data_IF_652581373392
#
_entry.id   IF_652581373392
#
_cell.length_a   1.000
_cell.length_b   1.000
_cell.length_c   1.000
_cell.angle_alpha   90.00
_cell.angle_beta   90.00
_cell.angle_gamma   90.00
#
_symmetry.space_group_name_H-M   'P 1'
#
loop_
_entity.id
_entity.type
_entity.pdbx_description
1 polymer ?
#
# COMPACT_ATOMS: atom_id res chain seq x y z
N UNK A 1 54.53 9.74 8.64
CA UNK A 1 54.03 8.83 7.81
C UNK A 1 52.34 8.18 8.42
N UNK A 2 51.46 9.20 8.31
CA UNK A 2 50.23 8.76 9.45
C UNK A 2 49.48 7.84 8.68
N UNK A 3 48.93 6.90 8.90
CA UNK A 3 48.33 5.77 8.24
C UNK A 3 47.24 6.30 8.15
N UNK A 4 46.42 6.92 7.39
CA UNK A 4 44.80 7.08 7.04
C UNK A 4 44.41 5.73 6.53
N UNK A 5 44.06 4.66 7.80
CA UNK A 5 42.83 4.20 7.17
C UNK A 5 41.88 4.74 6.86
N UNK A 6 41.72 4.92 5.60
CA UNK A 6 40.27 5.34 5.11
C UNK A 6 39.47 3.82 4.99
N UNK A 7 38.35 3.85 6.24
CA UNK A 7 37.86 2.73 6.38
C UNK A 7 36.31 3.48 5.35
N UNK A 8 36.03 3.58 4.07
CA UNK A 8 35.08 3.29 3.81
C UNK A 8 34.29 2.68 3.84
N UNK A 9 33.59 2.58 4.84
CA UNK A 9 32.11 1.80 4.85
C UNK A 9 30.95 2.12 4.79
N UNK A 10 31.20 1.97 2.70
CA UNK A 10 30.05 1.54 2.01
C UNK A 10 29.58 1.06 2.53
N UNK A 11 28.31 1.09 1.70
CA UNK A 11 26.95 -0.03 2.25
C UNK A 11 27.19 -1.26 1.49
N UNK A 12 27.68 -2.64 2.54
CA UNK A 12 27.95 -4.05 1.71
C UNK A 12 26.83 -4.81 1.10
N UNK A 13 27.73 -5.62 -0.13
CA UNK A 13 26.34 -6.96 -0.60
C UNK A 13 26.03 -7.25 0.15
N UNK A 14 26.03 -7.64 1.86
CA UNK A 14 25.82 -8.33 3.09
C UNK A 14 24.52 -7.33 3.22
N UNK A 15 24.80 -6.06 3.72
CA UNK A 15 23.57 -5.32 4.14
C UNK A 15 22.59 -5.06 3.12
N UNK A 16 22.95 -5.11 1.55
CA UNK A 16 21.52 -5.05 0.79
C UNK A 16 20.78 -6.26 0.46
N UNK A 17 21.63 -7.43 0.58
CA UNK A 17 20.69 -8.74 0.34
C UNK A 17 19.99 -8.91 1.47
N UNK A 18 20.49 -8.43 2.61
CA UNK A 18 19.68 -9.20 3.35
C UNK A 18 18.77 -8.17 4.20
N UNK A 19 18.60 -6.77 4.05
CA UNK A 19 17.70 -5.96 4.24
C UNK A 19 16.73 -6.51 2.73
N UNK A 20 17.08 -6.54 1.59
CA UNK A 20 16.26 -6.83 0.37
C UNK A 20 15.00 -8.24 1.25
N UNK A 21 16.04 -9.37 1.54
CA UNK A 21 15.48 -10.64 1.74
C UNK A 21 14.50 -9.89 3.04
N UNK A 22 14.43 -9.29 3.83
CA UNK A 22 13.48 -9.06 5.00
C UNK A 22 11.84 -8.39 4.40
N UNK A 23 12.66 -7.70 3.31
CA UNK A 23 11.66 -6.66 2.65
C UNK A 23 10.72 -7.40 2.03
N UNK A 24 11.55 -8.87 1.48
CA UNK A 24 10.21 -9.70 0.83
C UNK A 24 9.69 -10.59 1.90
N UNK A 25 9.72 -11.25 2.68
CA UNK A 25 9.25 -12.01 3.63
C UNK A 25 7.86 -10.84 4.28
N UNK A 26 8.28 -9.80 4.82
CA UNK A 26 7.25 -8.57 5.70
C UNK A 26 5.91 -8.29 4.89
N UNK A 27 6.50 -7.90 3.22
CA UNK A 27 5.10 -8.02 2.34
C UNK A 27 4.70 -9.12 2.16
N UNK A 28 4.85 -10.39 2.12
CA UNK A 28 4.33 -11.72 1.89
C UNK A 28 2.92 -11.49 3.16
N UNK A 29 3.67 -11.25 4.42
CA UNK A 29 2.15 -11.56 5.49
C UNK A 29 1.35 -9.80 5.26
N UNK A 30 2.08 -8.98 4.95
CA UNK A 30 0.94 -7.46 4.18
C UNK A 30 0.42 -8.03 3.55
N UNK A 31 0.64 -8.57 2.28
CA UNK A 31 -0.26 -8.82 1.14
C UNK A 31 -1.40 -10.15 1.16
N UNK A 32 -0.66 -11.27 1.80
CA UNK A 32 -2.10 -12.35 2.72
C UNK A 32 -3.13 -11.40 3.60
N UNK A 33 -2.91 -10.99 4.13
CA UNK A 33 -4.14 -10.40 5.32
C UNK A 33 -4.55 -9.00 4.04
N UNK A 34 -3.81 -7.88 3.49
CA UNK A 34 -4.39 -6.81 2.86
C UNK A 34 -5.45 -7.62 1.90
N UNK A 35 -5.07 -8.30 1.20
CA UNK A 35 -5.43 -9.03 -0.23
C UNK A 35 -6.69 -10.09 -0.06
N UNK A 36 -7.02 -11.00 1.13
CA UNK A 36 -7.71 -12.21 1.29
C UNK A 36 -8.78 -12.20 2.34
N UNK A 37 -8.37 -11.28 3.76
CA UNK A 37 -8.43 -11.19 5.07
C UNK A 37 -10.30 -10.80 5.01
N UNK A 38 -10.44 -10.02 4.32
CA UNK A 38 -11.98 -9.75 3.63
C UNK A 38 -12.94 -11.17 3.26
N UNK A 39 -12.19 -11.76 2.39
CA UNK A 39 -12.56 -12.83 1.62
C UNK A 39 -12.63 -13.94 3.14
N UNK A 40 -11.80 -14.19 3.30
CA UNK A 40 -11.33 -15.12 4.75
C UNK A 40 -12.73 -15.01 5.41
N UNK A 41 -12.63 -13.76 5.97
CA UNK A 41 -13.83 -13.63 6.72
C UNK A 41 -14.89 -13.69 6.47
N UNK A 42 -15.36 -12.71 5.54
CA UNK A 42 -16.78 -13.37 4.96
C UNK A 42 -17.25 -14.39 3.85
N UNK A 43 -16.41 -14.78 3.40
CA UNK A 43 -16.94 -16.26 2.34
C UNK A 43 -16.31 -17.43 3.26
N UNK A 44 -15.21 -17.63 3.65
CA UNK A 44 -14.63 -19.07 4.41
C UNK A 44 -15.14 -19.07 5.95
N UNK A 45 -15.44 -18.07 6.88
CA UNK A 45 -15.89 -17.67 8.03
C UNK A 45 -17.53 -17.35 8.48
N UNK A 46 -17.85 -17.36 7.26
CA UNK A 46 -19.32 -17.07 7.30
C UNK A 46 -19.74 -15.35 8.16
N UNK A 47 -18.66 -14.76 8.37
CA UNK A 47 -18.72 -13.14 9.10
C UNK A 47 -19.56 -11.98 7.85
N UNK A 48 -20.36 -11.54 8.53
CA UNK A 48 -21.20 -10.27 8.14
C UNK A 48 -19.64 -9.35 6.77
N UNK A 49 -19.80 -8.98 5.92
CA UNK A 49 -19.36 -8.35 4.95
C UNK A 49 -19.03 -6.95 5.26
N UNK A 50 -19.99 -6.09 5.97
CA UNK A 50 -20.11 -4.83 6.44
C UNK A 50 -19.47 -4.97 7.76
N UNK A 51 -20.05 -6.30 9.02
CA UNK A 51 -18.69 -6.01 10.27
C UNK A 51 -17.41 -5.72 9.63
N UNK A 52 -17.14 -7.23 8.88
CA UNK A 52 -15.85 -6.84 8.43
C UNK A 52 -14.98 -5.77 7.94
N UNK A 53 -15.59 -5.21 7.05
CA UNK A 53 -15.32 -3.75 6.48
C UNK A 53 -15.42 -2.31 7.21
N UNK A 54 -16.55 -2.30 8.78
CA UNK A 54 -15.96 -1.69 9.99
C UNK A 54 -14.68 -1.94 10.61
N UNK A 55 -15.12 -3.28 11.04
CA UNK A 55 -13.70 -3.72 11.64
C UNK A 55 -12.69 -3.17 11.02
N UNK A 56 -12.22 -3.48 9.53
CA UNK A 56 -11.12 -2.79 9.23
C UNK A 56 -10.43 -1.66 8.83
N UNK A 57 -12.00 -0.44 8.89
CA UNK A 57 -12.09 0.55 8.97
C UNK A 57 -11.29 1.37 10.12
N UNK A 58 -12.16 0.68 11.04
CA UNK A 58 -11.48 0.90 12.45
C UNK A 58 -10.31 0.64 12.77
N UNK A 59 -9.62 -0.38 12.05
CA UNK A 59 -8.47 -0.90 12.37
C UNK A 59 -7.40 0.03 11.46
N UNK A 60 -7.75 0.49 10.29
CA UNK A 60 -6.85 1.19 9.99
C UNK A 60 -6.65 3.24 10.78
N UNK A 61 -8.31 3.35 10.81
CA UNK A 61 -7.65 4.30 11.72
C UNK A 61 -7.42 4.69 12.95
N UNK A 62 -7.26 3.29 13.84
CA UNK A 62 -6.52 2.71 14.54
C UNK A 62 -4.93 3.17 14.29
N UNK A 63 -4.20 2.77 13.34
CA UNK A 63 -3.16 2.72 12.57
C UNK A 63 -2.20 3.58 11.93
N UNK A 64 -3.41 4.24 12.16
CA UNK A 64 -3.26 6.21 11.95
C UNK A 64 -2.33 6.85 13.33
N UNK A 65 -3.10 6.51 14.04
CA UNK A 65 -2.48 6.78 15.77
C UNK A 65 -1.10 5.68 16.47
N UNK A 66 -1.42 4.20 16.40
CA UNK A 66 -0.21 3.69 16.52
C UNK A 66 0.90 3.71 15.91
N UNK A 67 0.95 4.21 14.76
CA UNK A 67 2.43 4.59 14.06
C UNK A 67 3.39 5.60 14.46
N UNK A 68 3.11 6.81 15.11
CA UNK A 68 3.33 7.57 15.38
C UNK A 68 3.94 7.55 16.85
N UNK A 69 3.16 6.52 17.77
CA UNK A 69 3.78 5.97 18.65
C UNK A 69 4.66 5.14 18.45
N UNK A 70 4.26 4.38 18.25
CA UNK A 70 5.64 3.43 17.75
C UNK A 70 6.96 3.98 17.22
N UNK A 71 6.86 5.24 16.51
CA UNK A 71 8.15 5.89 16.10
C UNK A 71 8.85 6.60 17.42
N UNK A 72 7.75 7.36 18.26
CA UNK A 72 8.16 7.40 19.88
C UNK A 72 8.91 6.36 20.76
N UNK A 73 8.49 5.05 20.94
CA UNK A 73 9.02 4.33 21.45
C UNK A 73 10.14 3.96 21.01
N UNK A 74 10.35 3.70 19.36
CA UNK A 74 12.32 3.13 19.02
C UNK A 74 12.67 4.52 19.11
N UNK A 75 12.12 5.74 19.11
CA UNK A 75 13.11 6.74 19.24
C UNK A 75 13.66 6.71 20.88
N UNK A 76 12.83 6.56 21.75
CA UNK A 76 13.33 6.24 23.16
C UNK A 76 14.56 4.78 23.13
N UNK A 77 14.45 4.10 22.25
CA UNK A 77 15.21 2.66 22.56
C UNK A 77 16.58 2.85 22.40
N UNK A 78 17.48 2.59 23.76
CA UNK A 78 18.69 2.35 23.85
C UNK A 78 19.27 0.60 23.99
N UNK A 79 19.86 -0.10 23.19
CA UNK A 79 20.10 -1.39 23.42
C UNK A 79 21.16 -1.23 22.67
N UNK A 80 22.11 -3.07 23.45
CA UNK A 80 23.09 -3.63 22.80
C UNK A 80 23.37 -3.76 21.42
N UNK A 81 22.59 -3.90 20.89
CA UNK A 81 21.84 -5.01 19.77
C UNK A 81 21.26 -3.71 18.77
N UNK A 82 21.36 -2.62 19.49
CA UNK A 82 20.79 -1.69 18.40
C UNK A 82 19.53 -0.89 18.37
N UNK A 83 18.98 -0.14 17.90
CA UNK A 83 18.05 0.97 18.11
C UNK A 83 16.28 -0.14 17.20
N UNK A 84 16.83 -0.21 16.75
CA UNK A 84 15.64 -0.85 15.69
C UNK A 84 15.48 -2.23 15.49
N UNK A 85 16.71 -2.91 15.54
CA UNK A 85 16.91 -4.72 15.56
C UNK A 85 16.00 -5.26 16.55
N UNK A 86 15.58 -4.88 17.90
CA UNK A 86 14.59 -5.38 19.13
C UNK A 86 13.94 -5.52 18.77
N UNK A 87 13.19 -4.22 17.91
CA UNK A 87 12.04 -4.31 17.54
C UNK A 87 11.54 -4.96 16.47
N UNK A 88 12.27 -5.20 15.11
CA UNK A 88 11.96 -5.94 14.08
C UNK A 88 12.16 -7.34 14.60
N UNK A 89 13.04 -8.05 15.41
CA UNK A 89 12.66 -9.32 16.06
C UNK A 89 11.67 -9.71 16.65
N UNK A 90 11.50 -8.63 17.45
CA UNK A 90 9.94 -8.74 18.45
C UNK A 90 8.60 -9.17 17.68
N UNK A 91 8.78 -7.84 16.62
CA UNK A 91 7.77 -7.68 16.32
C UNK A 91 7.35 -8.80 15.44
N UNK A 92 8.63 -9.46 14.47
CA UNK A 92 8.49 -10.23 13.60
C UNK A 92 7.66 -11.57 14.18
N UNK A 93 8.47 -12.31 15.88
CA UNK A 93 7.73 -13.07 16.18
C UNK A 93 6.52 -13.29 16.65
N UNK A 94 6.45 -11.73 17.01
CA UNK A 94 4.65 -11.62 17.65
C UNK A 94 3.58 -11.52 17.03
N UNK A 95 4.08 -11.13 15.43
CA UNK A 95 3.07 -10.65 14.27
C UNK A 95 2.86 -11.95 13.43
N UNK A 96 3.81 -13.21 13.58
CA UNK A 96 3.89 -14.34 12.91
C UNK A 96 2.87 -15.49 13.82
N UNK A 97 3.15 -15.46 14.74
CA UNK A 97 2.02 -15.67 16.23
C UNK A 97 0.54 -15.78 15.66
N UNK A 98 0.23 -14.32 15.61
CA UNK A 98 -0.94 -13.39 15.48
C UNK A 98 -1.73 -13.84 14.33
N UNK A 99 -0.76 -13.60 13.08
CA UNK A 99 -0.68 -13.93 11.81
C UNK A 99 -1.07 -15.78 11.58
N UNK A 100 -0.94 -16.13 12.11
CA UNK A 100 -0.63 -17.85 12.18
C UNK A 100 -2.14 -17.72 12.85
N UNK A 101 -2.72 -17.55 14.02
CA UNK A 101 -3.80 -17.47 14.70
C UNK A 101 -4.79 -16.98 14.39
N UNK A 102 -4.74 -15.64 13.61
CA UNK A 102 -5.69 -15.30 12.83
C UNK A 102 -6.74 -16.19 11.69
N UNK A 103 -5.84 -17.21 10.56
CA UNK A 103 -6.00 -18.23 9.77
C UNK A 103 -6.46 -19.42 10.60
N UNK A 104 -5.86 -19.62 11.68
CA UNK A 104 -6.12 -20.99 12.67
C UNK A 104 -7.35 -21.10 13.36
N UNK A 105 -8.85 -20.41 13.17
CA UNK A 105 -9.79 -20.29 14.25
C UNK A 105 -10.92 -21.15 14.56
N UNK A 106 -10.55 -21.67 15.87
CA UNK A 106 -11.54 -23.18 16.20
C UNK A 106 -12.72 -23.26 15.49
N UNK A 107 -13.06 -24.61 15.37
CA UNK A 107 -13.99 -24.76 14.68
C UNK A 107 -15.15 -24.28 15.37
N UNK A 108 -15.31 -24.57 16.84
CA UNK A 108 -16.18 -24.44 17.56
C UNK A 108 -16.71 -23.56 17.94
N UNK A 109 -15.60 -22.58 17.33
CA UNK A 109 -15.92 -20.76 18.05
C UNK A 109 -17.12 -20.11 16.71
N UNK A 110 -17.98 -19.80 16.89
CA UNK A 110 -19.54 -19.42 16.52
C UNK A 110 -20.03 -18.00 17.23
N UNK A 111 -21.01 -17.59 16.01
CA UNK A 111 -21.36 -16.25 16.48
C UNK A 111 -20.56 -14.61 17.42
N UNK A 112 -21.03 -14.48 18.55
CA UNK A 112 -20.54 -13.86 18.93
C UNK A 112 -18.75 -13.50 19.75
N UNK A 113 -18.22 -15.76 19.74
CA UNK A 113 -17.08 -15.67 19.90
C UNK A 113 -16.51 -15.35 18.69
N UNK A 114 -16.66 -15.93 17.55
CA UNK A 114 -15.79 -15.67 16.55
C UNK A 114 -15.65 -14.03 15.89
N UNK A 115 -16.82 -13.44 15.87
CA UNK A 115 -16.56 -11.77 15.96
C UNK A 115 -15.35 -11.21 16.51
N UNK A 116 -15.59 -11.71 18.57
CA UNK A 116 -14.58 -11.35 19.15
C UNK A 116 -13.27 -11.46 18.73
N UNK A 117 -13.29 -13.00 18.33
CA UNK A 117 -11.94 -13.51 17.79
C UNK A 117 -10.96 -12.69 16.24
N UNK A 118 -11.96 -12.42 15.64
CA UNK A 118 -11.65 -12.05 14.17
C UNK A 118 -11.22 -10.32 14.37
N UNK A 119 -12.27 -9.48 15.28
CA UNK A 119 -11.88 -8.49 15.42
C UNK A 119 -10.40 -8.39 16.28
N UNK A 120 -10.11 -9.11 17.57
CA UNK A 120 -8.75 -8.58 18.30
C UNK A 120 -7.75 -9.61 17.41
N UNK A 121 -7.85 -10.49 16.77
CA UNK A 121 -6.69 -11.05 15.86
C UNK A 121 -6.07 -10.11 14.57
N UNK A 122 -7.30 -9.32 14.22
CA UNK A 122 -7.17 -8.05 12.94
C UNK A 122 -6.50 -7.15 13.93
N UNK A 123 -6.56 -6.36 14.81
CA UNK A 123 -5.98 -5.29 15.52
C UNK A 123 -4.78 -5.81 16.14
N UNK A 124 -5.14 -7.27 16.53
CA UNK A 124 -3.30 -7.27 17.41
C UNK A 124 -2.44 -7.85 16.04
N UNK A 125 -2.69 -8.27 15.28
CA UNK A 125 -1.74 -8.45 13.56
C UNK A 125 -1.46 -6.57 13.46
N UNK A 126 -2.56 -5.63 13.60
CA UNK A 126 -2.07 -4.57 12.99
C UNK A 126 -1.36 -4.09 13.96
N UNK A 127 -1.09 -3.86 15.16
CA UNK A 127 -0.23 -3.55 16.35
C UNK A 127 0.86 -4.51 15.95
N UNK A 128 0.98 -5.46 15.91
CA UNK A 128 2.32 -6.43 15.99
C UNK A 128 3.05 -6.02 14.57
N UNK A 129 2.43 -5.97 13.67
CA UNK A 129 3.06 -5.53 12.00
C UNK A 129 3.86 -4.46 12.56
N UNK A 130 2.78 -3.42 12.91
CA UNK A 130 3.84 -2.05 13.10
C UNK A 130 4.81 -1.41 14.05
N UNK A 131 4.80 -3.07 14.90
CA UNK A 131 5.93 -2.75 15.58
C UNK A 131 7.37 -3.49 14.71
N UNK A 132 7.07 -3.86 13.96
CA UNK A 132 8.31 -4.91 13.21
C UNK A 132 8.44 -4.06 12.14
N UNK A 133 7.23 -2.74 11.59
CA UNK A 133 7.21 -2.43 10.09
C UNK A 133 8.01 -0.60 10.23
N UNK A 134 7.21 -0.36 11.21
CA UNK A 134 8.46 1.07 11.56
C UNK A 134 9.78 1.00 11.56
N UNK A 135 10.25 0.31 12.53
CA UNK A 135 11.63 0.09 13.05
C UNK A 135 12.22 -0.01 11.82
N UNK A 136 11.77 -1.39 10.78
CA UNK A 136 12.36 -1.86 9.49
C UNK A 136 12.78 -0.41 8.44
N UNK A 137 11.62 0.17 8.32
CA UNK A 137 11.87 1.30 7.26
C UNK A 137 12.27 2.54 7.49
N UNK A 138 12.67 2.81 8.92
CA UNK A 138 13.34 3.64 9.99
C UNK A 138 14.54 3.39 9.86
N UNK A 139 15.17 1.88 9.84
CA UNK A 139 16.90 1.43 9.90
C UNK A 139 17.52 1.91 8.42
N UNK A 140 16.94 2.30 7.87
CA UNK A 140 17.57 3.04 6.45
C UNK A 140 18.70 3.88 6.17
N UNK A 141 18.33 4.80 7.16
CA UNK A 141 19.39 5.99 7.42
C UNK A 141 20.44 5.55 8.32
N UNK A 142 20.21 4.61 9.47
CA UNK A 142 20.84 3.90 10.18
C UNK A 142 21.99 3.12 9.87
N UNK A 143 21.99 1.94 8.95
CA UNK A 143 22.60 1.82 7.67
C UNK A 143 23.45 2.16 6.90
N UNK A 144 23.03 3.85 6.29
CA UNK A 144 23.39 4.41 5.09
C UNK A 144 23.88 5.66 5.45
N UNK A 145 24.94 6.05 4.69
CA UNK A 145 25.48 7.45 4.56
C UNK A 145 24.26 8.21 3.90
N UNK A 146 24.88 9.48 3.72
CA UNK A 146 23.52 10.47 2.92
C UNK A 146 24.26 10.24 1.91
N UNK A 147 22.77 10.69 0.56
CA UNK A 147 22.85 10.27 -0.81
C UNK A 147 22.80 8.98 -1.47
N UNK A 148 23.75 8.63 -2.64
CA UNK A 148 23.58 7.06 -2.94
C UNK A 148 23.14 6.27 -2.78
N UNK A 149 23.94 6.21 -1.59
CA UNK A 149 23.60 4.58 -0.74
C UNK A 149 22.17 4.76 -0.06
N UNK A 150 21.83 5.58 0.41
CA UNK A 150 20.27 5.36 0.87
C UNK A 150 19.30 5.71 -0.30
N UNK A 151 19.62 6.37 -1.39
CA UNK A 151 18.49 6.12 -2.52
C UNK A 151 18.19 4.04 -2.83
N UNK A 152 19.38 3.95 -3.17
CA UNK A 152 20.05 2.72 -3.62
C UNK A 152 19.63 1.58 -2.27
N UNK A 153 19.75 1.52 -1.00
CA UNK A 153 18.55 0.39 0.01
C UNK A 153 17.23 0.75 -0.12
N UNK A 154 16.99 2.31 -0.33
CA UNK A 154 15.36 2.37 -0.56
C UNK A 154 14.71 2.34 -1.84
N UNK A 155 15.80 1.93 -3.02
CA UNK A 155 15.07 1.36 -4.22
C UNK A 155 15.28 -0.36 -3.95
N UNK A 156 16.29 -0.80 -3.65
CA UNK A 156 15.89 -2.39 -3.15
C UNK A 156 15.25 -2.92 -2.16
N UNK A 157 14.93 -2.01 -0.78
CA UNK A 157 14.30 -2.16 0.11
C UNK A 157 12.16 -2.20 -0.81
N UNK A 158 12.05 -1.41 -1.59
CA UNK A 158 10.71 -1.17 -2.37
C UNK A 158 10.64 -1.94 -3.37
N UNK A 159 11.46 -3.07 -4.00
CA UNK A 159 11.29 -3.66 -5.11
C UNK A 159 11.10 -5.06 -4.64
N UNK A 160 11.94 -5.32 -3.65
CA UNK A 160 11.80 -6.19 -2.64
C UNK A 160 10.42 -6.57 -2.32
N UNK A 161 10.13 -5.46 -1.15
CA UNK A 161 8.85 -5.61 -0.96
C UNK A 161 7.44 -5.65 -1.99
N UNK A 162 7.84 -5.20 -3.36
CA UNK A 162 6.72 -5.50 -4.03
C UNK A 162 6.92 -6.51 -5.01
N UNK A 163 8.31 -7.76 -4.58
CA UNK A 163 8.05 -9.03 -5.10
C UNK A 163 7.99 -9.81 -3.96
N UNK A 164 7.61 -9.50 -2.31
CA UNK A 164 7.10 -10.18 -1.43
C UNK A 164 5.88 -9.83 -1.63
N UNK A 165 5.16 -8.47 -2.06
CA UNK A 165 3.29 -8.60 -1.79
C UNK A 165 3.26 -9.49 -3.08
N UNK A 166 3.83 -9.63 -4.45
CA UNK A 166 3.40 -10.06 -5.66
C UNK A 166 3.09 -11.58 -4.98
N UNK A 167 3.77 -12.74 -4.48
CA UNK A 167 4.07 -13.73 -4.64
C UNK A 167 3.08 -14.47 -3.58
N UNK A 168 2.20 -13.58 -2.43
CA UNK A 168 0.89 -14.07 -2.19
C UNK A 168 -0.32 -13.88 -3.00
N UNK A 169 -0.06 -12.83 -3.86
CA UNK A 169 -1.26 -12.03 -4.44
C UNK A 169 -1.30 -13.55 -5.75
N UNK A 170 -0.16 -14.18 -6.03
CA UNK A 170 -0.09 -14.65 -7.46
C UNK A 170 -0.51 -16.55 -7.25
N UNK A 171 0.25 -16.76 -5.95
CA UNK A 171 0.01 -18.18 -4.78
C UNK A 171 -1.04 -18.38 -4.45
N UNK A 172 -1.89 -17.50 -3.28
CA UNK A 172 -2.68 -18.10 -2.75
C UNK A 172 -3.68 -18.94 -2.96
N UNK A 173 -4.64 -18.19 -3.92
CA UNK A 173 -5.84 -19.19 -4.49
C UNK A 173 -5.93 -20.06 -5.19
N UNK A 174 -4.30 -20.42 -5.31
CA UNK A 174 -3.84 -21.62 -6.45
C UNK A 174 -3.16 -22.82 -5.44
N UNK A 175 -3.02 -22.25 -4.14
CA UNK A 175 -2.48 -22.95 -3.34
C UNK A 175 -4.38 -23.42 -2.09
N UNK A 176 -4.61 -22.55 -2.16
CA UNK A 176 -6.00 -22.71 -0.72
C UNK A 176 -6.79 -23.67 -1.32
N UNK A 177 -7.04 -23.55 -3.10
CA UNK A 177 -8.14 -24.12 -3.70
C UNK A 177 -7.51 -25.92 -3.86
N UNK A 178 -6.23 -26.18 -3.38
CA UNK A 178 -5.45 -27.28 -4.05
C UNK A 178 -4.88 -28.09 -2.66
N UNK A 179 -4.55 -27.13 -1.44
CA UNK A 179 -4.58 -27.82 -0.45
C UNK A 179 -5.56 -27.97 0.73
N UNK A 180 -5.45 -29.15 1.40
CA UNK A 180 -6.24 -29.28 2.71
C UNK A 180 -7.60 -29.68 2.69
N UNK A 181 -8.48 -29.93 1.52
CA UNK A 181 -9.90 -30.13 1.22
C UNK A 181 -10.96 -29.29 1.55
N UNK A 182 -10.50 -28.06 2.30
CA UNK A 182 -11.10 -27.06 2.03
C UNK A 182 -10.42 -25.64 2.53
N UNK A 183 -11.09 -24.96 1.63
CA UNK A 183 -10.37 -23.45 1.75
C UNK A 183 -9.98 -23.00 3.49
N UNK A 184 -10.85 -23.11 4.21
CA UNK A 184 -10.10 -23.05 5.44
C UNK A 184 -8.59 -23.76 6.13
N UNK A 185 -8.53 -24.66 5.68
CA UNK A 185 -7.09 -25.63 5.69
C UNK A 185 -6.05 -25.04 5.06
N UNK A 186 -6.78 -24.61 3.80
CA UNK A 186 -5.65 -24.32 2.79
C UNK A 186 -4.89 -23.29 3.35
N UNK A 187 -6.08 -22.12 4.00
CA UNK A 187 -5.62 -20.56 4.59
C UNK A 187 -4.74 -20.65 5.64
N UNK A 188 -5.20 -21.30 6.46
CA UNK A 188 -4.15 -21.97 7.52
C UNK A 188 -2.97 -22.48 7.49
N UNK A 189 -2.77 -23.49 6.46
CA UNK A 189 -1.45 -24.05 6.01
C UNK A 189 -0.92 -22.86 5.39
N UNK A 190 -1.00 -22.06 4.80
CA UNK A 190 -0.56 -21.06 3.56
C UNK A 190 0.05 -19.61 5.14
N UNK A 191 -1.12 -19.52 5.48
CA UNK A 191 -0.52 -18.78 7.24
C UNK A 191 0.26 -18.96 7.62
N UNK A 192 0.85 -20.46 8.09
CA UNK A 192 1.75 -20.86 8.94
C UNK A 192 3.23 -21.49 7.56
N UNK A 193 3.12 -21.41 6.61
CA UNK A 193 3.87 -21.11 5.95
C UNK A 193 4.76 -19.73 5.42
N UNK A 194 4.12 -19.04 5.43
CA UNK A 194 4.47 -17.78 5.13
C UNK A 194 4.81 -16.92 6.66
N UNK A 195 4.41 -17.38 7.91
CA UNK A 195 4.91 -16.76 8.99
C UNK A 195 6.35 -17.80 9.08
N UNK A 196 6.53 -18.85 8.80
CA UNK A 196 7.31 -19.47 8.94
C UNK A 196 8.66 -18.84 8.15
N UNK A 197 8.67 -18.35 6.80
CA UNK A 197 9.09 -17.49 6.15
C UNK A 197 9.63 -16.05 6.63
N UNK A 198 8.65 -15.56 6.95
CA UNK A 198 8.66 -14.20 7.48
C UNK A 198 9.54 -14.22 8.55
N UNK A 199 9.63 -15.23 9.62
CA UNK A 199 10.45 -15.15 10.77
C UNK A 199 11.54 -15.57 9.86
N UNK A 200 12.17 -16.49 9.25
CA UNK A 200 13.81 -16.67 8.85
C UNK A 200 13.94 -15.35 7.85
N UNK A 201 13.52 -14.50 7.10
CA UNK A 201 13.86 -13.78 6.56
C UNK A 201 14.12 -12.46 7.10
N UNK A 202 13.52 -12.05 8.27
CA UNK A 202 14.00 -11.52 9.33
C UNK A 202 15.14 -11.29 10.10
N UNK A 203 15.31 -12.82 10.25
CA UNK A 203 16.34 -13.34 11.37
C UNK A 203 17.48 -12.42 10.22
N UNK A 204 17.33 -13.32 8.69
CA UNK A 204 18.59 -12.51 8.09
C UNK A 204 18.66 -11.13 8.06
N UNK A 205 17.15 -10.46 7.54
CA UNK A 205 17.45 -9.33 7.90
C UNK A 205 18.39 -8.82 9.77
N UNK A 206 17.91 -9.27 10.86
CA UNK A 206 18.35 -8.68 12.33
C UNK A 206 19.98 -9.42 12.25
N UNK A 207 20.06 -10.45 11.45
CA UNK A 207 21.78 -10.87 11.38
C UNK A 207 22.78 -10.33 10.87
N UNK A 208 22.38 -9.96 9.65
CA UNK A 208 22.86 -9.38 8.48
C UNK A 208 22.91 -8.17 8.61
N UNK A 209 22.17 -7.17 9.06
CA UNK A 209 22.76 -5.49 8.62
C UNK A 209 22.86 -5.13 10.54
N UNK A 210 23.27 -4.00 10.20
CA UNK A 210 24.09 -3.61 11.73
C UNK A 210 23.99 -2.29 11.29
N UNK A 211 22.29 -1.35 12.14
CA UNK A 211 23.28 -0.06 12.63
C UNK A 211 24.23 0.35 13.12
N UNK A 212 25.05 1.49 12.17
CA UNK A 212 26.44 2.04 11.93
C UNK A 212 26.02 3.91 12.62
N UNK A 213 25.14 4.52 12.66
CA UNK A 213 24.77 5.77 13.15
C UNK A 213 23.31 5.65 14.01
N UNK A 214 23.23 6.75 15.03
CA UNK A 214 22.61 7.06 16.01
C UNK A 214 21.80 8.34 14.85
N UNK A 215 20.41 7.75 14.48
CA UNK A 215 19.97 9.07 13.81
C UNK A 215 18.47 9.58 14.63
N UNK A 216 18.44 10.96 15.07
CA UNK A 216 16.66 11.39 15.48
C UNK A 216 16.09 11.53 14.24
N UNK A 217 14.93 11.13 14.15
CA UNK A 217 14.25 11.22 13.59
C UNK A 217 12.74 12.48 13.83
N UNK A 218 12.61 13.48 13.32
CA UNK A 218 11.51 14.18 13.70
C UNK A 218 10.53 14.03 13.09
N UNK A 219 9.43 13.23 14.00
CA UNK A 219 8.02 12.65 13.09
C UNK A 219 7.07 13.53 13.85
N UNK A 220 6.33 14.44 12.54
CA UNK A 220 5.64 15.43 12.96
C UNK A 220 4.27 14.50 13.46
N UNK A 221 3.45 15.34 14.23
CA UNK A 221 2.39 15.05 15.44
C UNK A 221 1.30 14.96 13.89
N UNK A 222 0.36 14.37 14.05
CA UNK A 222 -0.65 14.14 13.55
C UNK A 222 -1.51 15.59 13.61
N UNK A 223 -1.62 16.50 14.75
CA UNK A 223 -2.02 17.72 14.80
C UNK A 223 -0.94 18.52 13.35
N UNK A 224 -0.27 18.11 13.63
CA UNK A 224 1.18 19.58 12.52
C UNK A 224 1.13 18.99 10.94
N UNK A 225 0.32 17.48 11.13
CA UNK A 225 0.13 17.16 9.39
C UNK A 225 -0.96 18.16 8.93
N UNK A 226 -1.92 17.72 9.84
CA UNK A 226 -3.56 18.59 9.10
C UNK A 226 -3.42 19.96 9.56
N UNK A 227 -2.18 20.46 10.49
CA UNK A 227 -2.52 22.14 10.48
C UNK A 227 -1.65 22.35 9.01
N UNK A 228 -0.53 21.52 8.68
CA UNK A 228 0.18 22.23 7.59
C UNK A 228 -0.70 21.71 5.86
N UNK A 229 -1.87 21.10 5.82
CA UNK A 229 -2.65 20.42 4.76
C UNK A 229 -3.67 21.61 4.73
N UNK A 230 -4.32 22.35 5.79
CA UNK A 230 -5.18 23.47 5.85
C UNK A 230 -4.54 24.90 5.42
N UNK A 231 -3.51 24.90 5.75
CA UNK A 231 -2.79 25.95 5.44
C UNK A 231 -2.07 25.87 3.77
N UNK A 232 -2.17 25.00 3.23
CA UNK A 232 -1.20 24.53 2.07
C UNK A 232 -2.21 23.95 1.40
N UNK A 233 -3.16 25.49 0.30
CA UNK A 233 -4.51 25.02 -0.61
C UNK A 233 -3.95 23.71 -1.69
N UNK A 234 -2.83 23.64 -1.77
CA UNK A 234 -2.27 23.08 -3.15
C UNK A 234 -2.16 21.88 -2.91
N UNK A 235 -1.41 21.47 -1.38
CA UNK A 235 -1.35 20.21 -1.11
C UNK A 235 -2.59 19.44 -0.99
N UNK A 236 -3.45 19.73 -0.01
CA UNK A 236 -5.27 19.60 -0.19
C UNK A 236 -5.71 19.18 -1.51
N UNK A 237 -5.41 19.81 -2.56
CA UNK A 237 -6.02 19.19 -3.83
C UNK A 237 -5.29 18.16 -4.34
N UNK A 238 -4.18 17.67 -4.20
CA UNK A 238 -3.70 16.80 -4.34
C UNK A 238 -3.58 15.51 -3.22
N UNK A 239 -4.26 16.08 -2.00
CA UNK A 239 -4.34 15.22 -1.04
C UNK A 239 -5.87 14.27 -1.39
N UNK A 240 -6.97 15.04 -1.65
CA UNK A 240 -8.21 14.62 -2.05
C UNK A 240 -8.24 13.58 -3.26
N UNK A 241 -7.52 14.55 -4.56
CA UNK A 241 -7.24 13.86 -5.29
C UNK A 241 -6.58 11.77 -5.04
N UNK A 242 -5.63 11.96 -4.52
CA UNK A 242 -4.81 10.72 -4.05
C UNK A 242 -5.61 9.67 -3.19
N UNK A 243 -6.90 10.45 -2.56
CA UNK A 243 -8.15 9.91 -1.42
C UNK A 243 -8.64 8.95 -2.99
N UNK A 244 -9.11 9.87 -3.68
CA UNK A 244 -10.01 9.49 -4.75
C UNK A 244 -9.90 8.44 -5.40
N UNK A 245 -8.53 8.16 -5.99
CA UNK A 245 -7.68 7.81 -7.15
C UNK A 245 -7.33 6.40 -6.23
N UNK A 246 -7.05 6.32 -5.02
CA UNK A 246 -6.11 5.21 -4.30
C UNK A 246 -7.73 4.60 -3.95
N UNK A 247 -8.46 4.93 -3.48
CA UNK A 247 -9.77 4.38 -2.66
C UNK A 247 -10.27 3.27 -4.06
N UNK A 248 -10.50 4.17 -5.61
CA UNK A 248 -11.18 3.52 -6.62
C UNK A 248 -10.14 1.97 -7.10
N UNK A 249 -8.89 2.58 -7.01
CA UNK A 249 -7.99 1.23 -6.91
C UNK A 249 -8.37 0.05 -5.77
N UNK A 250 -8.01 0.41 -5.08
CA UNK A 250 -8.43 -0.28 -3.69
C UNK A 250 -9.78 -1.37 -3.58
N UNK A 251 -10.92 -0.14 -3.94
CA UNK A 251 -12.38 -1.08 -4.17
C UNK A 251 -12.22 -2.56 -5.02
N UNK A 252 -11.73 -1.64 -6.90
CA UNK A 252 -11.41 -2.75 -7.51
C UNK A 252 -10.54 -4.18 -7.17
N UNK A 253 -9.30 -3.65 -5.82
CA UNK A 253 -8.25 -4.93 -5.84
C UNK A 253 -9.09 -5.70 -4.40
N UNK A 254 -10.26 -5.21 -3.51
CA UNK A 254 -10.73 -5.87 -2.43
C UNK A 254 -11.83 -6.97 -3.07
N UNK A 255 -12.45 -6.34 -4.43
CA UNK A 255 -13.35 -6.93 -4.93
C UNK A 255 -13.31 -8.26 -5.88
N UNK A 256 -12.02 -7.65 -6.23
CA UNK A 256 -11.47 -8.66 -7.28
C UNK A 256 -11.67 -10.00 -7.18
N UNK A 257 -11.72 -10.64 -6.39
CA UNK A 257 -11.71 -12.29 -5.73
C UNK A 257 -13.28 -12.73 -5.74
N UNK A 258 -13.83 -11.67 -5.58
CA UNK A 258 -15.33 -12.08 -5.35
C UNK A 258 -15.93 -11.96 -6.80
N UNK A 259 -15.34 -11.10 -7.46
CA UNK A 259 -15.83 -11.26 -9.14
C UNK A 259 -15.36 -11.99 -10.09
N UNK A 260 -14.12 -12.39 -9.55
CA UNK A 260 -13.76 -14.11 -10.27
C UNK A 260 -14.35 -15.37 -10.00
N UNK A 261 -14.19 -15.16 -8.64
CA UNK A 261 -14.84 -16.48 -7.86
C UNK A 261 -16.69 -16.30 -8.34
N UNK A 262 -17.18 -15.58 -8.46
CA UNK A 262 -18.59 -15.53 -8.64
C UNK A 262 -19.34 -14.85 -9.88
N UNK A 263 -18.37 -13.63 -10.72
CA UNK A 263 -19.08 -13.42 -11.49
C UNK A 263 -18.54 -14.21 -12.72
N UNK A 264 -17.33 -14.37 -12.59
CA UNK A 264 -16.54 -15.06 -14.12
C UNK A 264 -16.21 -16.64 -13.54
N UNK A 265 -16.53 -17.42 -12.80
CA UNK A 265 -16.66 -18.65 -12.32
C UNK A 265 -15.23 -19.18 -11.74
N UNK A 266 -14.36 -18.87 -11.92
CA UNK A 266 -13.21 -19.04 -11.85
C UNK A 266 -12.02 -17.97 -11.01
N UNK A 267 -11.81 -18.76 -10.11
CA UNK A 267 -10.89 -17.66 -8.84
C UNK A 267 -9.39 -17.65 -9.10
N UNK A 268 -8.90 -19.07 -9.78
CA UNK A 268 -7.33 -18.82 -10.13
C UNK A 268 -7.15 -17.81 -11.16
N UNK A 269 -8.08 -17.32 -12.07
CA UNK A 269 -7.98 -16.05 -12.73
C UNK A 269 -7.96 -14.62 -11.93
N UNK A 270 -7.83 -14.51 -10.62
CA UNK A 270 -7.69 -13.33 -10.11
C UNK A 270 -6.22 -13.46 -9.92
N UNK A 271 -5.57 -14.42 -9.85
CA UNK A 271 -4.00 -14.19 -9.63
C UNK A 271 -3.75 -14.05 -11.00
N UNK A 272 -3.85 -14.56 -12.31
CA UNK A 272 -3.52 -14.01 -13.50
C UNK A 272 -3.45 -12.49 -13.59
N UNK A 273 -4.62 -12.13 -13.26
CA UNK A 273 -5.74 -10.61 -12.99
C UNK A 273 -4.43 -9.91 -12.46
N UNK A 274 -4.10 -9.88 -10.84
CA UNK A 274 -2.98 -9.37 -10.11
C UNK A 274 -1.61 -9.29 -10.91
N UNK A 275 -1.17 -10.46 -11.46
CA UNK A 275 0.33 -10.60 -12.35
C UNK A 275 0.44 -9.73 -13.24
N UNK A 276 -0.48 -10.03 -14.23
CA UNK A 276 -0.15 -9.29 -15.57
C UNK A 276 -0.48 -7.35 -15.13
N UNK A 277 -1.50 -7.58 -14.17
CA UNK A 277 -2.00 -6.16 -13.83
C UNK A 277 -0.28 -4.96 -13.14
N UNK A 278 -0.27 -6.11 -12.08
CA UNK A 278 1.29 -5.89 -11.08
C UNK A 278 2.82 -5.40 -12.13
N UNK A 279 2.36 -6.38 -13.82
CA UNK A 279 3.76 -6.11 -14.48
C UNK A 279 3.45 -5.24 -15.55
N UNK A 280 1.68 -4.48 -15.90
CA UNK A 280 1.56 -3.62 -16.49
C UNK A 280 2.03 -2.07 -15.46
N UNK A 281 1.72 -2.11 -14.32
CA UNK A 281 1.76 -1.20 -13.27
C UNK A 281 3.42 -0.56 -13.56
N UNK A 282 4.63 -1.70 -13.26
CA UNK A 282 5.72 -1.65 -13.13
C UNK A 282 6.28 -0.85 -14.46
N UNK A 283 5.94 -1.51 -15.35
CA UNK A 283 6.43 -1.02 -16.85
C UNK A 283 5.70 0.40 -17.44
N UNK A 284 4.62 0.82 -16.43
CA UNK A 284 4.57 2.63 -16.99
C UNK A 284 5.26 2.78 -16.27
N UNK A 285 5.31 2.91 -14.84
CA UNK A 285 6.38 3.88 -13.70
C UNK A 285 7.63 3.63 -14.47
N UNK A 286 8.19 2.63 -14.89
CA UNK A 286 9.51 2.80 -15.44
C UNK A 286 9.39 3.86 -16.71
N UNK A 287 8.09 4.39 -17.62
CA UNK A 287 7.98 4.81 -19.03
C UNK A 287 7.74 5.95 -18.63
N UNK A 288 7.63 6.90 -17.59
CA UNK A 288 7.26 7.86 -17.34
C UNK A 288 8.21 8.84 -17.51
N UNK A 289 9.63 8.83 -17.00
CA UNK A 289 10.43 9.55 -17.17
C UNK A 289 10.84 10.11 -18.89
N UNK A 290 10.18 9.13 -19.99
CA UNK A 290 9.85 8.95 -21.42
C UNK A 290 9.01 9.79 -21.32
N UNK A 291 7.75 10.04 -20.85
CA UNK A 291 6.92 10.12 -21.51
C UNK A 291 6.51 11.80 -20.77
N UNK A 292 7.60 11.98 -19.78
CA UNK A 292 7.45 13.12 -19.78
C UNK A 292 8.47 14.00 -20.73
N UNK A 293 9.36 13.99 -21.24
CA UNK A 293 9.68 14.73 -22.37
C UNK A 293 9.36 14.92 -23.40
N UNK A 294 8.02 14.32 -23.77
CA UNK A 294 6.90 14.58 -24.44
C UNK A 294 5.42 15.72 -23.88
N UNK A 295 5.02 15.27 -23.06
CA UNK A 295 3.83 15.48 -22.43
C UNK A 295 4.31 16.20 -21.15
N UNK A 296 3.06 17.47 -20.47
CA UNK A 296 3.19 17.70 -19.28
C UNK A 296 2.66 16.92 -18.17
N UNK A 297 3.47 16.82 -16.85
CA UNK A 297 2.47 15.87 -16.07
C UNK A 297 0.93 15.82 -15.47
N UNK A 298 0.48 16.90 -15.89
CA UNK A 298 -1.14 17.20 -16.17
C UNK A 298 -1.58 16.25 -17.11
N UNK A 299 -1.25 16.21 -18.17
CA UNK A 299 -1.70 15.77 -19.42
C UNK A 299 -1.40 14.31 -19.17
N UNK A 300 -0.06 13.93 -18.70
CA UNK A 300 0.12 12.36 -18.51
C UNK A 300 -0.75 12.10 -17.22
N UNK A 301 -1.13 12.49 -16.32
CA UNK A 301 -2.09 12.08 -15.13
C UNK A 301 -3.54 11.94 -16.26
N UNK A 302 -3.94 12.61 -16.94
CA UNK A 302 -5.41 12.89 -17.62
C UNK A 302 -5.69 11.63 -18.12
N UNK A 303 -4.18 11.49 -19.51
CA UNK A 303 -3.97 10.27 -19.88
C UNK A 303 -4.51 8.49 -18.83
N UNK A 304 -3.30 8.57 -18.09
CA UNK A 304 -3.30 7.63 -17.17
C UNK A 304 -5.04 7.40 -16.87
N UNK A 305 -5.24 7.89 -15.98
CA UNK A 305 -7.22 8.05 -15.53
C UNK A 305 -7.82 7.89 -16.85
N UNK A 306 -8.13 8.37 -18.22
CA UNK A 306 -8.10 8.00 -19.10
C UNK A 306 -8.40 5.90 -19.37
N UNK A 307 -7.09 6.31 -19.23
CA UNK A 307 -6.26 4.98 -19.93
C UNK A 307 -7.26 3.93 -19.12
N UNK A 308 -7.34 4.11 -17.73
CA UNK A 308 -7.60 3.14 -16.32
C UNK A 308 -9.33 3.14 -16.92
N UNK A 309 -9.94 4.51 -16.87
CA UNK A 309 -11.17 4.35 -17.18
C UNK A 309 -12.10 3.24 -18.27
N UNK A 310 -11.32 3.56 -19.55
CA UNK A 310 -11.26 2.76 -20.58
C UNK A 310 -11.20 0.96 -20.44
N UNK A 311 -10.16 0.60 -19.41
CA UNK A 311 -9.90 -0.53 -19.10
C UNK A 311 -11.20 -1.05 -18.61
N UNK A 312 -11.41 -0.49 -17.21
CA UNK A 312 -12.76 -0.81 -16.69
C UNK A 312 -13.87 -0.73 -17.08
N UNK A 313 -14.25 0.04 -18.65
CA UNK A 313 -15.37 0.07 -19.42
C UNK A 313 -15.13 -1.15 -20.17
N UNK A 314 -13.99 -1.71 -20.82
CA UNK A 314 -13.64 -3.03 -21.08
C UNK A 314 -14.17 -4.12 -20.48
N UNK A 315 -13.61 -4.28 -19.77
CA UNK A 315 -13.78 -4.97 -17.77
C UNK A 315 -15.78 -5.27 -18.10
N UNK A 316 -16.23 -4.37 -17.71
CA UNK A 316 -17.74 -4.00 -17.59
C UNK A 316 -18.41 -4.97 -18.94
N UNK A 317 -18.05 -4.39 -19.85
CA UNK A 317 -18.17 -4.65 -21.23
C UNK A 317 -18.31 -6.35 -21.48
N UNK A 318 -17.03 -6.81 -21.03
CA UNK A 318 -16.41 -8.14 -21.34
C UNK A 318 -17.63 -9.12 -20.22
N UNK A 319 -17.79 -8.77 -18.81
CA UNK A 319 -18.30 -9.46 -18.12
C UNK A 319 -19.77 -9.56 -18.16
N UNK A 320 -20.03 -8.13 -19.07
CA UNK A 320 -21.85 -8.18 -19.36
C UNK A 320 -21.94 -9.63 -20.24
N UNK A 321 -21.14 -9.24 -21.10
CA UNK A 321 -21.62 -10.01 -22.16
C UNK A 321 -20.86 -11.66 -22.15
N UNK A 322 -20.73 -11.83 -20.71
CA UNK A 322 -20.25 -13.44 -20.32
C UNK A 322 -19.03 -13.80 -21.07
N UNK A 323 -18.33 -13.22 -21.71
CA UNK A 323 -16.67 -13.27 -22.00
C UNK A 323 -15.41 -13.53 -20.92
N UNK A 324 -15.50 -14.52 -20.91
CA UNK A 324 -14.34 -15.31 -19.65
C UNK A 324 -13.23 -15.53 -20.41
N UNK A 325 -12.93 -15.04 -21.69
CA UNK A 325 -11.84 -15.04 -22.53
C UNK A 325 -10.66 -14.53 -21.58
N UNK A 326 -9.78 -15.35 -21.45
CA UNK A 326 -8.27 -15.19 -19.92
C UNK A 326 -7.58 -13.94 -20.50
N UNK A 327 -7.43 -13.76 -21.99
CA UNK A 327 -6.41 -13.22 -22.79
C UNK A 327 -6.87 -11.66 -22.53
N UNK A 328 -8.53 -11.66 -22.90
CA UNK A 328 -8.96 -10.61 -22.53
C UNK A 328 -9.00 -9.90 -21.61
N UNK A 329 -9.07 -10.25 -20.41
CA UNK A 329 -9.43 -10.32 -19.07
C UNK A 329 -7.93 -9.65 -18.57
N UNK A 330 -6.79 -10.67 -18.73
CA UNK A 330 -5.62 -9.86 -18.24
C UNK A 330 -5.32 -8.55 -19.53
N UNK A 331 -5.56 -8.48 -20.63
CA UNK A 331 -5.80 -6.95 -21.18
C UNK A 331 -6.36 -5.66 -20.65
N UNK A 332 -7.90 -6.23 -19.84
CA UNK A 332 -8.14 -5.37 -19.10
C UNK A 332 -7.46 -4.96 -17.73
N UNK A 333 -6.69 -6.02 -17.30
CA UNK A 333 -5.87 -6.12 -15.61
C UNK A 333 -4.45 -5.24 -16.52
N UNK A 334 -4.34 -5.17 -17.60
CA UNK A 334 -3.01 -4.37 -18.43
C UNK A 334 -2.80 -3.14 -18.41
N UNK A 335 -4.36 -2.79 -19.10
CA UNK A 335 -4.75 -1.52 -19.66
C UNK A 335 -5.12 -0.41 -17.85
N UNK A 336 -6.07 -1.34 -17.11
CA UNK A 336 -6.55 -0.83 -15.84
C UNK A 336 -4.71 -0.07 -14.99
N UNK A 337 -4.30 -1.01 -15.00
CA UNK A 337 -2.86 -1.22 -14.17
C UNK A 337 -1.90 0.08 -14.94
N UNK A 338 -1.65 0.10 -15.69
CA UNK A 338 -1.01 0.65 -16.83
C UNK A 338 -1.11 2.32 -16.56
N UNK A 339 -2.40 2.76 -16.42
CA UNK A 339 -2.58 4.17 -15.85
C UNK A 339 -2.54 4.29 -14.26
N UNK A 340 -3.22 3.22 -13.62
CA UNK A 340 -2.69 3.57 -12.33
C UNK A 340 -1.19 3.77 -11.69
N UNK A 341 -0.33 2.93 -12.25
CA UNK A 341 1.05 2.92 -12.61
C UNK A 341 1.72 4.34 -12.61
N UNK A 342 1.53 5.00 -13.79
CA UNK A 342 1.41 6.51 -13.93
C UNK A 342 0.90 7.33 -12.94
N UNK A 343 -0.34 7.21 -12.66
CA UNK A 343 -0.86 8.22 -11.42
C UNK A 343 0.01 8.54 -10.03
N UNK A 344 0.11 7.54 -9.49
CA UNK A 344 0.70 6.98 -8.16
C UNK A 344 2.14 7.81 -8.48
N UNK A 345 2.82 7.70 -9.48
CA UNK A 345 4.20 8.22 -9.31
C UNK A 345 3.92 9.46 -9.41
N UNK A 346 3.08 10.27 -10.45
CA UNK A 346 2.66 11.39 -10.47
C UNK A 346 2.22 12.57 -9.53
N UNK A 347 1.11 11.64 -8.75
CA UNK A 347 0.70 11.81 -7.00
C UNK A 347 1.68 12.24 -6.59
N UNK A 348 2.62 11.40 -6.26
CA UNK A 348 4.12 11.59 -5.66
C UNK A 348 4.69 13.10 -5.51
N UNK A 349 5.12 13.49 -7.19
CA UNK A 349 5.51 14.33 -7.45
C UNK A 349 4.62 15.17 -7.37
N UNK A 350 3.55 15.87 -7.84
CA UNK A 350 2.80 16.53 -7.60
C UNK A 350 2.67 16.78 -5.99
N UNK A 351 2.89 16.09 -5.14
CA UNK A 351 2.74 15.98 -3.88
C UNK A 351 4.58 16.66 -3.29
N UNK A 352 5.32 16.76 -3.96
CA UNK A 352 6.53 16.74 -3.91
C UNK A 352 6.54 19.02 -4.00
N UNK A 353 5.86 18.94 -5.41
CA UNK A 353 5.53 20.18 -5.76
C UNK A 353 5.01 21.47 -5.04
N UNK A 354 3.92 20.53 -3.98
CA UNK A 354 3.10 21.46 -2.86
C UNK A 354 3.97 22.08 -1.53
N UNK A 355 5.43 21.09 -1.44
CA UNK A 355 6.04 21.71 -0.41
C UNK A 355 7.25 22.66 -0.71
N UNK A 356 7.50 22.96 -2.08
CA UNK A 356 7.91 24.29 -2.51
C UNK A 356 6.97 25.25 -2.54
N UNK A 357 5.73 25.21 -2.80
CA UNK A 357 4.79 25.98 -2.92
C UNK A 357 4.10 26.04 -1.41
N UNK A 358 4.17 25.64 -0.64
CA UNK A 358 4.29 25.83 1.05
C UNK A 358 5.18 26.46 1.51
N UNK A 359 6.57 26.57 1.25
CA UNK A 359 7.34 27.10 1.52
C UNK A 359 7.51 28.90 1.07
N UNK A 360 6.95 29.01 -0.49
CA UNK A 360 7.29 29.95 -1.06
C UNK A 360 5.76 30.91 -0.43
N UNK A 361 4.26 30.28 0.07
CA UNK A 361 3.39 30.87 0.73
C UNK A 361 3.43 31.15 1.73
N UNK A 362 4.14 30.10 2.80
CA UNK A 362 4.09 30.67 4.45
C UNK A 362 5.20 30.75 5.19
N UNK A 363 6.38 30.63 4.21
CA UNK A 363 7.64 31.08 4.60
C UNK A 363 8.95 29.80 5.56
N UNK A 364 7.44 28.57 5.56
CA UNK A 364 7.99 27.25 5.70
C UNK A 364 8.12 25.98 5.48
N UNK A 365 9.58 25.60 5.38
CA UNK A 365 9.71 24.39 4.28
C UNK A 365 8.94 23.13 5.44
N UNK A 366 7.89 22.27 5.14
CA UNK A 366 7.21 21.33 5.86
C UNK A 366 7.31 20.18 5.05
N UNK A 367 8.37 19.48 4.41
CA UNK A 367 8.56 18.42 3.73
C UNK A 367 8.27 17.29 4.17
N UNK A 368 9.15 16.72 5.20
CA UNK A 368 8.50 15.91 6.53
C UNK A 368 7.24 14.96 6.33
N UNK A 369 6.05 16.54 6.54
CA UNK A 369 5.15 16.83 7.63
C UNK A 369 4.27 16.23 5.74
N UNK A 370 3.86 16.77 4.89
CA UNK A 370 3.65 16.53 3.32
C UNK A 370 3.87 15.02 2.84
N UNK A 371 5.13 14.37 2.97
CA UNK A 371 5.51 13.33 3.05
C UNK A 371 4.53 12.43 4.13
N UNK A 372 4.69 12.37 5.59
CA UNK A 372 3.76 11.66 6.41
C UNK A 372 2.28 11.70 6.02
N UNK A 373 2.01 12.85 5.28
CA UNK A 373 0.50 13.07 5.19
C UNK A 373 0.17 11.99 4.20
N UNK A 374 1.20 11.76 3.11
CA UNK A 374 0.87 11.23 1.80
C UNK A 374 0.62 9.31 2.43
N UNK A 375 1.10 9.06 3.19
CA UNK A 375 1.34 8.01 3.99
C UNK A 375 0.26 7.24 4.15
N UNK A 376 -0.67 8.61 5.85
CA UNK A 376 -1.87 8.61 6.56
C UNK A 376 -3.01 8.34 5.18
N UNK A 377 -2.63 9.62 3.91
CA UNK A 377 -3.84 9.52 2.63
C UNK A 377 -3.80 8.50 2.77
N UNK A 378 -3.02 7.36 2.27
CA UNK A 378 -3.18 6.11 1.59
C UNK A 378 -4.17 4.86 2.31
N UNK A 379 -3.35 4.73 3.94
CA UNK A 379 -4.32 4.33 4.66
C UNK A 379 -5.89 4.63 4.78
N UNK A 380 -5.91 5.87 4.98
CA UNK A 380 -7.44 6.52 4.71
C UNK A 380 -8.00 5.90 3.48
N UNK A 381 -7.30 6.21 2.49
CA UNK A 381 -8.44 5.48 1.01
C UNK A 381 -8.72 3.72 1.19
N UNK A 382 -7.50 3.19 2.09
CA UNK A 382 -7.26 1.46 1.99
C UNK A 382 -9.22 1.66 2.87
N UNK A 383 -9.22 1.99 4.08
CA UNK A 383 -9.92 2.44 4.77
C UNK A 383 -11.38 2.27 4.30
N UNK A 384 -11.59 3.71 3.78
CA UNK A 384 -12.90 3.70 2.80
C UNK A 384 -13.50 2.50 1.62
N UNK A 385 -12.19 2.25 0.87
CA UNK A 385 -12.34 1.18 -0.08
C UNK A 385 -13.07 0.02 0.48
N UNK A 386 -12.20 -0.92 2.14
CA UNK A 386 -12.45 -2.02 2.87
C UNK A 386 -14.02 -1.57 3.03
N UNK A 387 -14.39 -0.84 3.44
CA UNK A 387 -15.84 -0.05 4.34
C UNK A 387 -16.65 -0.23 3.13
N UNK A 388 -16.54 0.35 1.72
CA UNK A 388 -17.69 0.53 0.93
C UNK A 388 -17.31 -1.13 0.03
N UNK A 389 -16.33 -1.89 -0.04
CA UNK A 389 -16.49 -3.69 -0.51
C UNK A 389 -17.44 -4.45 0.72
N UNK A 390 -16.97 -4.40 1.54
CA UNK A 390 -17.73 -4.99 2.69
C UNK A 390 -19.60 -4.45 3.04
N UNK A 391 -19.89 -3.14 3.25
CA UNK A 391 -20.94 -2.79 2.94
C UNK A 391 -21.72 -3.24 1.69
N UNK A 392 -20.80 -3.12 0.49
CA UNK A 392 -21.13 -3.53 -0.84
C UNK A 392 -21.58 -4.96 -1.34
N UNK A 393 -20.81 -6.03 -0.70
CA UNK A 393 -20.94 -7.76 -0.71
C UNK A 393 -22.69 -6.97 -0.02
N UNK A 394 -22.88 -6.87 1.23
CA UNK A 394 -23.98 -7.65 1.79
C UNK A 394 -25.10 -6.81 1.79
N UNK A 395 -24.99 -5.55 0.41
CA UNK A 395 -26.32 -4.64 0.81
C UNK A 395 -26.71 -5.33 -1.25
N UNK A 396 -25.49 -5.71 -1.56
CA UNK A 396 -25.97 -6.85 -2.80
C UNK A 396 -26.64 -8.02 -2.91
N UNK A 397 -26.33 -8.56 -1.54
CA UNK A 397 -27.11 -9.39 -0.90
C UNK A 397 -26.65 -10.80 -1.21
N UNK A 398 -24.91 -10.58 -1.71
CA UNK A 398 -23.83 -11.79 -1.69
C UNK A 398 -24.24 -12.94 -0.85
N UNK A 399 -24.92 -14.14 -1.25
CA UNK A 399 -24.63 -15.15 -0.56
C UNK A 399 -23.77 -16.35 -0.90
N UNK A 400 -22.50 -16.47 -0.01
CA UNK A 400 -20.78 -17.12 0.15
C UNK A 400 -21.05 -18.09 0.34
N UNK A 401 -22.43 -19.08 0.16
CA UNK A 401 -23.09 -20.62 0.38
C UNK A 401 -23.98 -20.64 -0.83
N UNK A 402 -23.67 -20.27 -1.86
CA UNK A 402 -24.61 -20.37 -3.51
C UNK A 402 -23.50 -20.40 -4.13
N UNK A 403 -23.73 -21.81 -5.24
CA UNK A 403 -23.15 -22.04 -6.44
C UNK A 403 -22.85 -21.22 -7.25
N UNK A 404 -24.62 -20.43 -7.81
CA UNK A 404 -24.23 -19.17 -8.24
C UNK A 404 -25.58 -18.15 -7.85
N UNK A 405 -25.00 -17.12 -8.07
CA UNK A 405 -25.69 -16.02 -7.27
C UNK A 405 -26.64 -15.25 -8.37
N UNK A 406 -27.97 -14.51 -8.00
CA UNK A 406 -28.90 -13.76 -8.80
C UNK A 406 -28.14 -12.89 -9.62
N UNK A 407 -28.51 -12.33 -10.87
CA UNK A 407 -28.52 -11.95 -11.68
C UNK A 407 -28.11 -10.38 -11.44
N UNK A 408 -29.24 -9.84 -9.67
CA UNK A 408 -29.01 -8.90 -9.37
C UNK A 408 -27.99 -8.71 -8.79
N UNK A 409 -27.54 -9.80 -7.86
CA UNK A 409 -26.29 -9.84 -7.06
C UNK A 409 -24.84 -9.30 -7.85
N UNK A 410 -25.10 -10.28 -8.89
CA UNK A 410 -23.70 -10.25 -9.86
C UNK A 410 -23.27 -8.32 -10.80
N UNK A 411 -24.82 -8.02 -10.79
CA UNK A 411 -24.78 -6.74 -11.64
C UNK A 411 -24.01 -5.73 -10.60
N UNK A 412 -25.02 -6.20 -9.21
CA UNK A 412 -24.34 -5.28 -7.84
C UNK A 412 -22.99 -4.92 -7.60
N UNK A 413 -22.18 -6.40 -8.13
CA UNK A 413 -21.19 -6.73 -7.77
C UNK A 413 -20.36 -6.10 -8.98
N UNK A 414 -20.09 -5.77 -10.26
CA UNK A 414 -19.96 -5.00 -10.82
C UNK A 414 -20.29 -3.85 -10.78
N UNK A 415 -21.45 -3.33 -10.72
CA UNK A 415 -21.55 -2.17 -9.98
C UNK A 415 -20.60 -1.36 -9.19
N UNK A 416 -20.22 -1.99 -8.00
CA UNK A 416 -19.14 -2.03 -6.61
C UNK A 416 -17.74 -1.68 -7.53
N UNK A 417 -17.40 -2.37 -7.77
CA UNK A 417 -15.85 -2.98 -8.35
C UNK A 417 -15.79 -2.19 -9.53
N UNK A 418 -16.35 -1.86 -10.83
CA UNK A 418 -16.25 -0.65 -11.59
C UNK A 418 -16.48 0.54 -11.62
N UNK A 419 -18.02 0.21 -11.66
CA UNK A 419 -18.99 1.73 -11.72
C UNK A 419 -18.04 2.76 -10.83
N UNK A 420 -18.23 2.50 -9.34
CA UNK A 420 -18.15 3.42 -8.53
C UNK A 420 -16.91 3.96 -8.61
N UNK A 421 -15.60 3.08 -9.10
CA UNK A 421 -14.06 3.47 -9.39
C UNK A 421 -14.44 4.41 -10.42
N UNK A 422 -14.76 3.97 -11.03
CA UNK A 422 -14.92 5.09 -12.74
C UNK A 422 -15.70 6.44 -12.09
N UNK A 423 -16.89 6.61 -11.38
CA UNK A 423 -16.57 7.71 -10.61
C UNK A 423 -16.29 8.19 -9.76
N UNK A 424 -15.37 7.90 -9.01
CA UNK A 424 -14.41 8.42 -8.44
C UNK A 424 -12.96 8.50 -8.69
N UNK A 425 -12.68 8.06 -9.81
CA UNK A 425 -11.47 8.59 -10.91
C UNK A 425 -11.91 10.09 -11.94
N UNK A 426 -13.40 9.78 -12.27
CA UNK A 426 -13.92 11.44 -12.82
C UNK A 426 -13.80 12.26 -11.83
N UNK A 427 -14.06 12.02 -10.72
CA UNK A 427 -14.52 12.94 -9.88
C UNK A 427 -12.82 13.42 -9.49
N UNK A 428 -12.09 12.40 -9.30
CA UNK A 428 -10.63 12.71 -9.02
C UNK A 428 -9.57 13.64 -9.49
N UNK A 429 -9.67 13.20 -11.25
CA UNK A 429 -9.50 14.14 -12.52
C UNK A 429 -10.07 15.27 -12.73
N UNK A 430 -11.30 15.93 -12.13
CA UNK A 430 -12.36 17.06 -12.86
C UNK A 430 -11.51 17.55 -11.12
N UNK A 431 -11.57 17.48 -10.44
CA UNK A 431 -11.15 17.98 -9.36
C UNK A 431 -9.55 18.49 -9.01
N UNK A 432 -9.09 17.81 -9.46
CA UNK A 432 -7.62 18.06 -10.12
C UNK A 432 -7.34 18.92 -10.79
N UNK A 433 -8.13 18.83 -12.15
CA UNK A 433 -7.68 19.89 -13.12
C UNK A 433 -8.38 21.15 -12.66
N UNK A 434 -9.27 20.95 -12.29
CA UNK A 434 -10.02 22.58 -11.81
C UNK A 434 -9.41 23.55 -10.75
N UNK A 435 -8.93 22.74 -10.07
CA UNK A 435 -8.46 23.15 -8.62
C UNK A 435 -6.65 23.55 -8.69
N UNK A 436 -5.95 22.48 -9.26
CA UNK A 436 -4.46 22.11 -9.29
C UNK A 436 -3.65 23.54 -10.03
N UNK A 437 -3.08 24.39 -9.99
CA UNK A 437 -2.23 25.50 -10.42
C UNK A 437 -0.88 25.28 -10.75
N UNK A 438 -0.10 24.57 -10.26
CA UNK A 438 0.93 24.08 -10.31
C UNK A 438 1.16 23.59 -11.39
N UNK A 439 1.64 24.89 -12.51
CA UNK A 439 2.08 23.72 -13.61
C UNK A 439 3.61 24.06 -13.86
N UNK A 440 4.25 23.05 -14.58
CA UNK A 440 5.82 23.09 -14.85
C UNK A 440 6.81 24.25 -14.85
N UNK A 441 6.00 25.46 -15.54
CA UNK A 441 6.56 27.10 -15.50
C UNK A 441 6.22 27.42 -14.07
N UNK A 442 5.39 27.24 -13.60
CA UNK A 442 4.55 28.12 -12.13
C UNK A 442 5.56 27.43 -11.04
N UNK A 443 6.16 26.39 -11.48
CA UNK A 443 6.99 25.23 -10.11
C UNK A 443 8.22 25.70 -10.41
N UNK A 444 8.73 26.40 -12.02
CA UNK A 444 9.85 26.70 -12.44
C UNK A 444 10.29 28.45 -11.48
N UNK A 445 8.75 29.27 -11.65
CA UNK A 445 8.97 30.54 -10.83
C UNK A 445 9.26 30.55 -9.08
N UNK A 446 8.26 29.69 -8.78
CA UNK A 446 8.33 29.63 -7.39
C UNK A 446 9.67 28.90 -6.48
N UNK A 447 10.19 28.32 -7.42
CA UNK A 447 11.95 27.45 -7.21
C UNK A 447 12.61 28.74 -7.60
N UNK A 448 12.65 29.68 -8.79
CA UNK A 448 13.84 30.93 -8.23
C UNK A 448 13.19 31.82 -7.66
N UNK A 449 12.14 32.04 -7.21
CA UNK A 449 11.77 33.46 -6.45
C UNK A 449 12.29 32.62 -4.83
N UNK A 450 12.32 31.70 -4.57
CA UNK A 450 12.57 30.84 -3.02
C UNK A 450 14.61 31.08 -3.11
N UNK A 451 15.20 30.56 -4.54
CA UNK A 451 16.28 31.38 -4.26
C UNK A 451 16.68 32.06 -4.19
N UNK A 452 16.12 33.60 -5.05
CA UNK A 452 16.49 34.85 -4.45
C UNK A 452 16.04 34.94 -2.98
N UNK A 453 14.85 34.67 -2.50
CA UNK A 453 15.00 34.92 -0.96
C UNK A 453 15.71 34.29 -0.26
N UNK A 454 16.11 32.92 -0.22
CA UNK A 454 17.10 31.84 0.36
C UNK A 454 18.49 32.87 0.51
N UNK A 455 19.18 33.06 -1.01
CA UNK A 455 20.48 34.25 -0.96
C UNK A 455 20.09 35.78 -0.25
N UNK A 456 19.50 36.10 -0.36
CA UNK A 456 19.52 37.24 0.43
C UNK A 456 19.15 37.40 1.74
N UNK A 457 19.05 36.03 2.59
CA UNK A 457 18.56 35.79 3.81
C UNK A 457 19.83 35.14 4.28
N UNK A 458 21.13 34.65 3.61
CA UNK A 458 22.16 34.19 3.90
C UNK A 458 22.09 32.76 3.86
N UNK A 459 21.06 32.37 3.66
CA UNK A 459 21.18 30.99 3.58
C UNK A 459 21.47 29.95 2.72
N UNK A 460 22.82 29.37 3.07
CA UNK A 460 23.19 28.42 1.91
C UNK A 460 22.33 27.13 1.68
N UNK A 461 21.94 26.88 0.40
CA UNK A 461 21.08 26.00 -0.66
C UNK A 461 22.11 24.46 0.22
#
# INVERSE_FOLDING_TARGET
>A
MANTNNSSSGLTARDKVSYAVGAVGKDMVYSLVAGFILYYYNTVLGISGTFTGVMMMAARVFDAFNDPMMGIVVEKTHTKIGKFRPWILSGTVMNSLVLFGMFSVPENLKGSGLLVWATVAYFLWGMTYTVMDIPFWSMIPAITKTGTDRENLSVIGRTASSVGYAIPTVTTMLIVTRIGGSERAGFMFLAGVIAAVFVVTELVTFLGVKERRVIKQDTPSVKEMFKSLFTNDQAMIVVVSIILFNASLYITTQLALYFFKYDIGNSDLYSLFGTIGGAGQVLSMVSLPVLRKKWSSKSILSGAIATTIFGYVLLFVLSSLSITNVILLGLCAFIIYIGFGLATVLTTIFLADTVDYGEWKNGKRNESVIFSMQTFVVKLASAISVLVAGVGIDVIGLDTNAETQSASTIFGLRFIMIIIPIVGLIAAILYFRKKYQLTEERNKEIAEELRIRNEKLGMRN
#
